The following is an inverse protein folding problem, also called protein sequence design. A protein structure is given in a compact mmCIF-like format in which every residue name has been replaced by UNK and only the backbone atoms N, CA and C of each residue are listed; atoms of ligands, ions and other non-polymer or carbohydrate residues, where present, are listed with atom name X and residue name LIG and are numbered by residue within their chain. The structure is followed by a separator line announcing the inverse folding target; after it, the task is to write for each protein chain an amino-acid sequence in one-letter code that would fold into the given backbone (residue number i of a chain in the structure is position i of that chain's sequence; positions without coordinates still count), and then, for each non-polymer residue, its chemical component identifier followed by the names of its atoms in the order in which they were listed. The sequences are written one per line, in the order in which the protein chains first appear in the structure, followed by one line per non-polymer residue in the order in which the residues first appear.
data_IF_077499711172
#
_entry.id   IF_077499711172
#
_cell.length_a   1.000
_cell.length_b   1.000
_cell.length_c   1.000
_cell.angle_alpha   90.00
_cell.angle_beta   90.00
_cell.angle_gamma   90.00
#
_symmetry.space_group_name_H-M   'P 1'
#
loop_
_entity.id
_entity.type
_entity.pdbx_description
1 polymer ?
#
# COMPACT_ATOMS: atom_id res chain seq x y z
N UNK A 1 22.80 -2.27 -0.16
CA UNK A 1 22.29 -3.59 -0.82
C UNK A 1 20.82 -2.18 -1.04
N UNK A 2 19.94 -2.74 -2.10
CA UNK A 2 19.08 -2.26 -2.90
C UNK A 2 18.00 -2.46 -1.93
N UNK A 3 16.72 -1.36 -1.50
CA UNK A 3 15.49 -1.88 -0.94
C UNK A 3 14.75 -2.18 -2.27
N UNK A 4 14.05 -3.34 -2.02
CA UNK A 4 13.21 -4.00 -3.56
C UNK A 4 12.14 -3.53 -3.42
N UNK A 5 11.99 -3.59 -4.79
CA UNK A 5 10.33 -3.35 -5.01
C UNK A 5 9.76 -3.60 -3.83
N UNK A 6 8.24 -2.98 -3.58
CA UNK A 6 7.61 -3.29 -2.40
C UNK A 6 6.45 -3.85 -3.12
N UNK A 7 6.19 -3.61 -4.37
CA UNK A 7 5.92 -5.02 -5.17
C UNK A 7 5.91 -6.24 -5.19
N UNK A 8 7.63 -6.42 -5.31
CA UNK A 8 8.12 -7.58 -5.09
C UNK A 8 8.29 -8.10 -3.52
N UNK A 9 7.96 -7.73 -2.52
CA UNK A 9 7.54 -7.95 -1.39
C UNK A 9 6.49 -8.55 -1.34
N UNK A 10 5.52 -8.87 -2.29
CA UNK A 10 4.18 -9.07 -1.92
C UNK A 10 4.38 -10.79 -2.24
N UNK A 11 3.50 -11.61 -1.85
CA UNK A 11 3.29 -12.70 -2.17
C UNK A 11 3.44 -13.00 -3.66
N UNK A 12 3.83 -13.82 -4.36
CA UNK A 12 3.76 -14.18 -6.13
C UNK A 12 2.91 -14.46 -6.50
N UNK A 13 1.86 -13.88 -7.64
CA UNK A 13 0.81 -15.05 -7.81
C UNK A 13 1.35 -15.88 -8.41
N UNK A 14 0.12 -17.00 -7.90
CA UNK A 14 0.13 -18.23 -8.31
C UNK A 14 -0.75 -17.94 -9.54
N UNK A 15 -0.52 -19.39 -10.31
CA UNK A 15 -1.48 -19.48 -11.77
C UNK A 15 -2.87 -19.33 -11.24
N UNK A 16 -3.18 -20.08 -10.53
CA UNK A 16 -4.45 -20.05 -10.06
C UNK A 16 -5.15 -18.98 -9.95
N UNK A 17 -4.53 -17.67 -9.15
CA UNK A 17 -4.75 -16.74 -8.98
C UNK A 17 -4.50 -15.25 -10.46
N UNK A 18 -4.10 -16.01 -11.52
CA UNK A 18 -3.98 -14.86 -12.55
C UNK A 18 -4.54 -14.01 -13.37
N UNK A 19 -6.26 -14.82 -13.61
CA UNK A 19 -6.95 -14.36 -13.93
C UNK A 19 -7.51 -12.86 -13.24
N UNK A 20 -7.88 -13.91 -11.74
CA UNK A 20 -8.15 -12.90 -10.51
C UNK A 20 -7.16 -11.25 -10.81
N UNK A 21 -6.34 -11.72 -10.76
CA UNK A 21 -5.30 -10.74 -10.55
C UNK A 21 -4.88 -9.49 -11.61
N UNK A 22 -5.07 -10.19 -13.17
CA UNK A 22 -5.29 -9.48 -13.98
C UNK A 22 -6.39 -8.47 -14.23
N UNK A 23 -8.06 -9.30 -13.55
CA UNK A 23 -8.97 -8.50 -13.61
C UNK A 23 -8.96 -7.69 -12.63
N UNK A 24 -8.36 -7.38 -11.39
CA UNK A 24 -8.13 -6.52 -10.48
C UNK A 24 -7.12 -5.31 -10.83
N UNK A 25 -6.51 -5.88 -11.59
CA UNK A 25 -5.28 -4.91 -12.53
C UNK A 25 -5.83 -3.99 -13.04
N UNK A 26 -7.39 -4.37 -13.99
CA UNK A 26 -7.42 -3.02 -15.18
C UNK A 26 -8.21 -1.89 -14.11
N UNK A 27 -7.47 -0.76 -14.54
CA UNK A 27 -7.59 0.51 -13.52
C UNK A 27 -9.00 1.31 -14.42
N UNK A 28 -9.94 1.21 -14.40
CA UNK A 28 -11.00 1.80 -15.10
C UNK A 28 -11.75 3.38 -14.42
N UNK A 29 -10.73 3.73 -13.94
CA UNK A 29 -10.87 5.35 -12.92
C UNK A 29 -10.61 6.20 -13.92
N UNK A 30 -11.10 6.70 -14.96
CA UNK A 30 -11.53 7.82 -15.92
C UNK A 30 -9.62 7.57 -16.48
N UNK A 31 -8.99 6.78 -16.47
CA UNK A 31 -7.68 6.74 -17.44
C UNK A 31 -7.74 5.67 -17.98
N UNK A 32 -9.07 5.15 -18.66
CA UNK A 32 -9.33 4.35 -19.67
C UNK A 32 -9.22 2.92 -19.81
N UNK A 33 -9.30 2.02 -18.62
CA UNK A 33 -8.35 0.88 -18.34
C UNK A 33 -7.09 0.67 -18.44
N UNK A 34 -6.39 1.50 -18.83
CA UNK A 34 -5.54 1.08 -18.60
C UNK A 34 -4.32 0.01 -17.49
N UNK A 35 -4.18 -0.73 -17.67
CA UNK A 35 -3.26 -1.63 -16.88
C UNK A 35 -1.74 -0.78 -16.95
N UNK A 36 -1.54 -0.52 -15.78
CA UNK A 36 -0.19 0.34 -15.19
C UNK A 36 0.43 -0.46 -14.22
N UNK A 37 1.84 -0.41 -13.57
CA UNK A 37 2.76 -1.22 -12.80
C UNK A 37 2.28 -1.40 -11.60
N UNK A 38 1.58 0.26 -11.30
CA UNK A 38 1.15 0.69 -10.10
C UNK A 38 -0.59 -0.53 -9.85
N UNK A 39 -1.32 -0.13 -10.66
CA UNK A 39 -2.59 -0.94 -10.95
C UNK A 39 -2.32 -2.29 -10.60
N UNK A 40 -1.56 -3.16 -11.16
CA UNK A 40 -0.58 -4.51 -11.00
C UNK A 40 -0.27 -4.96 -9.66
N UNK A 41 0.34 -3.60 -9.02
CA UNK A 41 0.90 -3.80 -7.64
C UNK A 41 -0.03 -3.44 -6.77
N UNK A 42 -1.02 -2.61 -7.07
CA UNK A 42 -2.47 -2.66 -5.76
C UNK A 42 -2.77 -3.72 -6.06
N UNK A 43 -3.27 -4.07 -7.12
CA UNK A 43 -4.22 -5.81 -7.59
C UNK A 43 -3.13 -6.81 -6.82
N UNK A 44 -2.27 -7.04 -6.64
CA UNK A 44 -1.25 -8.07 -5.84
C UNK A 44 -1.57 -7.70 -4.66
N UNK A 45 -1.58 -6.76 -3.54
CA UNK A 45 -1.94 -6.11 -2.72
C UNK A 45 -2.85 -6.10 -2.13
N UNK A 46 -4.15 -6.46 -2.57
CA UNK A 46 -5.41 -6.66 -2.15
C UNK A 46 -5.57 -8.28 -2.76
N UNK A 47 -5.07 -8.73 -3.46
CA UNK A 47 -5.09 -10.28 -2.95
C UNK A 47 -4.26 -10.95 -2.20
N UNK A 48 -3.10 -10.06 -1.80
CA UNK A 48 -2.48 -10.79 -0.54
C UNK A 48 -3.30 -10.50 0.65
N UNK A 49 -4.37 -9.46 0.62
CA UNK A 49 -4.49 -9.22 1.91
C UNK A 49 -5.73 -10.05 1.95
N UNK A 50 -6.57 -10.51 1.02
CA UNK A 50 -7.55 -11.71 1.08
C UNK A 50 -6.91 -13.13 1.36
N UNK A 51 -5.88 -12.98 1.05
CA UNK A 51 -4.96 -14.17 0.95
C UNK A 51 -4.67 -14.70 2.76
N UNK A 52 -4.25 -13.49 3.23
CA UNK A 52 -3.70 -13.65 4.60
C UNK A 52 -5.13 -13.16 5.92
N UNK A 53 -5.96 -13.18 4.79
CA UNK A 53 -7.57 -12.44 5.84
C UNK A 53 -7.93 -11.08 6.58
N UNK A 54 -7.11 -10.10 5.88
CA UNK A 54 -7.36 -8.60 6.22
C UNK A 54 -8.44 -8.46 5.43
N UNK A 55 -8.51 -8.68 3.96
CA UNK A 55 -9.57 -8.21 3.74
C UNK A 55 -10.48 -9.47 3.28
N UNK A 56 -11.96 -9.80 3.60
CA UNK A 56 -12.90 -10.54 3.45
C UNK A 56 -13.06 -11.09 1.31
N UNK A 57 -12.92 -12.34 1.42
CA UNK A 57 -13.08 -12.67 -0.06
C UNK A 57 -14.74 -12.93 -0.60
N UNK A 58 -15.15 -12.48 -2.10
CA UNK A 58 -13.83 -12.78 -2.85
C UNK A 58 -13.62 -10.98 -3.02
N UNK A 59 -12.65 -10.62 -3.22
CA UNK A 59 -11.98 -9.15 -3.46
C UNK A 59 -12.15 -8.63 -4.92
N UNK A 60 -13.22 -7.96 -5.03
CA UNK A 60 -13.50 -7.46 -6.74
C UNK A 60 -12.60 -5.99 -6.80
N UNK A 61 -12.40 -5.40 -7.98
CA UNK A 61 -12.42 -4.34 -8.80
C UNK A 61 -13.80 -3.78 -9.14
N UNK A 62 -14.38 -2.65 -8.85
CA UNK A 62 -15.77 -2.24 -9.41
C UNK A 62 -15.67 -1.50 -10.55
N UNK A 63 -16.40 -0.87 -11.36
CA UNK A 63 -15.88 -0.21 -12.40
C UNK A 63 -15.68 1.12 -12.70
N UNK A 64 -15.51 1.51 -10.84
CA UNK A 64 -15.37 3.04 -10.78
C UNK A 64 -14.37 3.43 -9.52
N UNK A 65 -13.51 2.40 -9.39
CA UNK A 65 -12.26 2.63 -8.69
C UNK A 65 -11.47 1.41 -7.78
N UNK A 66 -11.47 1.99 -6.63
CA UNK A 66 -10.61 1.41 -5.30
C UNK A 66 -11.17 -0.18 -5.28
N UNK A 67 -10.28 -1.30 -4.69
CA UNK A 67 -11.31 -2.43 -4.36
C UNK A 67 -12.04 -2.56 -3.42
N UNK A 68 -12.69 -3.55 -3.54
CA UNK A 68 -14.02 -3.65 -3.01
C UNK A 68 -14.03 -5.42 -2.34
N UNK A 69 -14.12 -5.39 -1.05
CA UNK A 69 -13.90 -7.27 -0.80
C UNK A 69 -15.46 -7.51 -0.31
N UNK A 70 -15.49 -9.05 -0.22
CA UNK A 70 -16.50 -9.74 -0.60
C UNK A 70 -18.15 -9.16 0.59
N UNK A 71 -17.82 -8.55 1.54
CA UNK A 71 -18.86 -8.01 1.89
C UNK A 71 -19.61 -6.35 1.59
N UNK A 72 -18.34 -6.14 0.42
CA UNK A 72 -18.80 -4.84 -0.53
C UNK A 72 -18.40 -3.59 0.02
N UNK A 73 -17.73 -3.85 1.36
CA UNK A 73 -16.54 -2.66 1.59
C UNK A 73 -15.41 -2.19 0.57
N UNK A 74 -15.93 -0.69 0.13
CA UNK A 74 -14.60 -0.40 -0.39
C UNK A 74 -13.20 0.46 0.00
N UNK A 75 -12.12 -0.30 -0.32
CA UNK A 75 -10.62 0.09 0.42
C UNK A 75 -10.25 1.34 -0.63
N UNK A 76 -9.45 2.15 -0.01
CA UNK A 76 -8.68 3.03 -0.44
C UNK A 76 -7.35 2.22 -0.19
N UNK A 77 -6.41 2.68 -0.56
CA UNK A 77 -4.96 2.00 -0.37
C UNK A 77 -4.00 3.01 -0.61
N UNK A 78 -3.28 3.18 0.93
CA UNK A 78 -2.36 4.41 1.40
C UNK A 78 -0.86 3.67 1.39
N UNK A 79 0.16 4.32 0.57
CA UNK A 79 1.37 3.26 0.65
C UNK A 79 2.30 4.70 1.42
N UNK A 80 2.29 5.02 2.07
CA UNK A 80 3.16 6.69 2.80
C UNK A 80 4.62 5.81 2.43
N UNK A 81 5.93 6.99 2.25
CA UNK A 81 7.32 7.07 2.10
C UNK A 81 8.01 7.70 3.12
N UNK A 82 8.80 6.54 3.79
CA UNK A 82 9.69 7.52 4.61
C UNK A 82 10.82 8.46 3.42
N UNK A 83 11.41 9.37 4.04
CA UNK A 83 12.29 10.19 3.11
C UNK A 83 13.60 9.42 2.67
N UNK A 84 13.91 8.52 3.66
CA UNK A 84 14.79 7.44 2.83
C UNK A 84 14.39 6.41 1.73
N UNK A 85 13.19 5.95 2.16
CA UNK A 85 12.75 5.62 0.87
C UNK A 85 12.46 6.00 -0.52
N UNK A 86 12.02 7.22 -0.20
CA UNK A 86 12.23 8.32 -1.25
C UNK A 86 13.30 8.49 -1.83
N UNK A 87 14.40 8.88 -0.90
CA UNK A 87 15.83 9.10 -0.75
C UNK A 87 16.55 8.10 -1.99
N UNK A 88 16.80 6.63 -1.57
CA UNK A 88 16.77 5.77 -2.08
C UNK A 88 16.06 5.45 -3.55
N UNK A 89 15.04 5.62 -3.66
CA UNK A 89 13.90 4.96 -4.66
C UNK A 89 14.78 6.11 -6.32
N UNK A 90 14.72 7.37 -6.13
CA UNK A 90 15.24 8.46 -6.55
C UNK A 90 17.06 8.14 -7.11
N UNK A 91 17.67 7.92 -6.30
CA UNK A 91 19.13 7.62 -6.48
C UNK A 91 18.93 6.39 -7.03
N UNK A 92 18.25 5.60 -7.18
CA UNK A 92 18.39 3.77 -7.47
C UNK A 92 18.01 4.37 -9.32
N UNK A 93 17.11 5.22 -9.55
CA UNK A 93 16.51 5.19 -10.79
C UNK A 93 17.56 6.04 -11.40
N UNK A 94 17.74 7.25 -10.74
CA UNK A 94 19.26 7.94 -11.48
C UNK A 94 19.93 7.22 -12.05
N UNK A 95 20.69 6.56 -11.30
CA UNK A 95 22.22 5.71 -11.26
C UNK A 95 21.59 4.51 -12.59
N UNK A 96 20.22 4.33 -12.93
CA UNK A 96 19.89 3.57 -13.77
C UNK A 96 19.88 4.20 -14.92
N UNK A 97 19.35 5.79 -14.76
CA UNK A 97 19.01 6.38 -15.84
C UNK A 97 20.42 7.18 -16.51
N UNK A 98 21.51 7.12 -15.61
CA UNK A 98 22.89 7.84 -15.88
C UNK A 98 22.56 8.98 -15.99
N UNK A 99 21.46 9.51 -15.27
CA UNK A 99 21.15 11.00 -14.62
C UNK A 99 21.53 11.33 -13.26
N UNK A 100 22.05 12.66 -13.33
CA UNK A 100 22.13 13.33 -11.62
C UNK A 100 20.68 13.04 -11.06
N UNK A 101 20.40 12.83 -9.68
CA UNK A 101 19.00 12.94 -8.66
C UNK A 101 19.17 14.68 -8.97
N UNK A 102 17.50 14.43 -8.84
CA UNK A 102 17.02 16.50 -8.58
C UNK A 102 17.33 16.03 -7.29
N UNK A 103 16.99 18.06 -7.22
CA UNK A 103 17.23 18.67 -5.71
C UNK A 103 16.23 18.58 -5.23
N UNK A 104 15.64 18.22 -3.88
CA UNK A 104 14.70 18.21 -3.18
C UNK A 104 13.72 16.52 -3.45
N UNK A 105 12.90 16.43 -2.56
CA UNK A 105 12.11 15.01 -2.31
C UNK A 105 11.07 15.11 -1.68
N UNK A 106 9.71 15.59 -2.70
CA UNK A 106 8.51 15.95 -2.20
C UNK A 106 8.11 14.49 -1.41
N UNK A 107 7.08 14.57 -0.51
CA UNK A 107 6.29 13.55 -0.26
C UNK A 107 6.66 12.42 0.67
N UNK A 108 7.54 12.93 1.33
CA UNK A 108 7.73 12.46 2.54
C UNK A 108 6.57 12.02 3.64
N UNK A 109 6.77 10.74 4.24
CA UNK A 109 5.68 10.39 5.14
C UNK A 109 5.76 11.57 6.15
N UNK A 110 4.14 11.51 6.54
CA UNK A 110 3.56 13.07 7.60
C UNK A 110 2.39 12.01 7.95
N UNK A 111 2.75 11.96 9.34
CA UNK A 111 1.73 10.95 10.31
C UNK A 111 -0.06 11.82 10.18
N UNK A 112 0.60 13.04 10.30
CA UNK A 112 -0.71 13.73 10.57
C UNK A 112 -1.75 13.88 8.95
N UNK A 113 -0.98 14.03 8.22
CA UNK A 113 -1.54 14.41 6.76
C UNK A 113 -1.77 13.02 6.40
N UNK A 114 -1.81 11.46 7.20
CA UNK A 114 -2.10 10.58 5.99
C UNK A 114 -3.41 10.48 7.80
N UNK A 115 -3.56 10.56 9.14
CA UNK A 115 -4.68 10.56 9.27
C UNK A 115 -5.87 11.08 8.60
N UNK A 116 -5.73 12.70 8.75
CA UNK A 116 -6.34 13.31 7.75
C UNK A 116 -6.90 13.20 6.67
N UNK A 117 -6.39 12.08 5.79
CA UNK A 117 -6.31 11.41 4.53
C UNK A 117 -7.63 10.23 4.93
N UNK A 118 -7.34 9.43 6.36
CA UNK A 118 -8.05 8.73 6.39
C UNK A 118 -9.10 8.92 7.04
N UNK A 119 -9.56 9.95 7.65
CA UNK A 119 -10.74 10.69 8.12
C UNK A 119 -11.46 11.25 7.07
N UNK A 120 -10.58 11.77 5.84
CA UNK A 120 -11.57 11.85 4.53
C UNK A 120 -12.09 11.00 4.02
N UNK A 121 -11.65 9.65 3.73
CA UNK A 121 -11.80 8.47 2.90
C UNK A 121 -12.82 7.83 3.84
N UNK A 122 -12.63 7.68 5.31
CA UNK A 122 -13.99 7.37 5.72
C UNK A 122 -15.32 8.00 5.99
N UNK A 123 -15.08 8.90 5.67
CA UNK A 123 -16.53 10.63 5.46
C UNK A 123 -17.30 10.05 3.74
N UNK A 124 -16.24 9.47 2.99
CA UNK A 124 -17.11 8.62 1.72
C UNK A 124 -17.52 7.18 2.40
N UNK A 125 -17.24 6.96 3.29
CA UNK A 125 -17.55 5.58 3.70
C UNK A 125 -16.95 4.39 3.19
N UNK A 126 -15.55 5.11 2.90
CA UNK A 126 -14.65 4.07 2.65
C UNK A 126 -13.17 3.28 3.58
N UNK A 127 -13.04 2.02 3.67
CA UNK A 127 -12.07 1.61 4.22
C UNK A 127 -10.47 2.45 3.99
N UNK A 128 -9.60 2.56 4.69
CA UNK A 128 -7.88 2.49 4.27
C UNK A 128 -7.63 1.54 4.44
N UNK A 129 -6.62 0.91 3.86
CA UNK A 129 -5.49 0.20 3.93
C UNK A 129 -3.86 0.74 4.16
N UNK A 130 -3.20 0.95 4.94
CA UNK A 130 -1.82 1.33 4.88
C UNK A 130 -1.09 0.32 4.58
N UNK A 131 -0.43 0.57 3.43
CA UNK A 131 1.19 -0.34 3.04
C UNK A 131 2.11 0.08 3.87
N UNK A 132 2.79 -0.47 5.51
CA UNK A 132 3.83 -0.15 5.88
C UNK A 132 5.00 -0.32 5.72
N UNK A 133 4.88 -1.22 4.33
CA UNK A 133 6.44 -1.75 3.82
C UNK A 133 7.46 -0.85 3.32
N UNK A 134 7.11 0.74 3.33
CA UNK A 134 7.89 1.47 2.80
C UNK A 134 8.07 2.73 4.17
N UNK A 135 7.66 2.20 5.07
CA UNK A 135 7.91 3.08 6.17
C UNK A 135 8.82 2.16 7.51
N UNK A 136 9.99 3.31 7.75
CA UNK A 136 10.58 1.90 8.97
C UNK A 136 9.59 1.76 10.06
N UNK A 137 10.42 0.81 11.19
CA UNK A 137 9.58 0.37 11.78
C UNK A 137 8.69 1.17 13.17
N UNK A 138 9.44 2.29 13.27
CA UNK A 138 9.56 3.38 13.86
C UNK A 138 7.91 4.21 13.83
N UNK A 139 8.40 4.34 12.40
CA UNK A 139 7.44 5.37 11.61
C UNK A 139 6.16 4.48 11.14
N UNK A 140 6.01 3.47 10.90
CA UNK A 140 4.30 2.45 11.10
C UNK A 140 4.06 2.09 12.81
N UNK A 141 4.72 2.24 13.37
CA UNK A 141 4.32 2.08 14.73
C UNK A 141 3.40 3.12 14.93
N UNK A 142 4.41 4.83 14.69
CA UNK A 142 3.87 5.93 15.01
C UNK A 142 2.18 6.24 14.44
N UNK A 143 2.39 5.74 12.85
CA UNK A 143 1.03 5.81 12.13
C UNK A 143 -0.18 5.09 12.63
N UNK A 144 0.27 4.02 12.91
CA UNK A 144 -0.75 2.84 13.85
C UNK A 144 -0.60 3.70 15.09
N UNK A 145 -0.31 4.17 15.93
CA UNK A 145 -0.75 4.55 17.56
C UNK A 145 -1.22 5.90 17.17
N UNK A 146 -1.14 6.58 16.15
CA UNK A 146 -2.10 8.02 16.11
C UNK A 146 -3.30 7.41 15.22
N UNK A 147 -3.24 6.67 14.11
CA UNK A 147 -4.57 6.55 13.73
C UNK A 147 -6.01 5.52 14.81
N UNK A 148 -5.13 4.56 15.39
CA UNK A 148 -5.87 3.74 16.09
C UNK A 148 -6.11 4.93 17.71
N UNK A 149 -5.75 5.92 18.07
CA UNK A 149 -5.89 6.66 19.11
C UNK A 149 -6.85 7.39 18.82
N UNK A 150 -6.86 8.11 17.55
CA UNK A 150 -7.65 9.30 16.91
C UNK A 150 -9.44 8.75 16.92
N UNK A 151 -10.19 9.39 18.05
CA UNK A 151 -11.57 9.18 17.52
C UNK A 151 -12.77 9.26 16.81
N UNK A 152 -11.80 9.94 15.65
CA UNK A 152 -12.49 10.40 14.34
C UNK A 152 -12.48 9.44 13.40
N UNK A 153 -11.77 8.76 13.85
CA UNK A 153 -11.42 6.99 12.85
C UNK A 153 -12.05 5.57 13.40
N UNK A 154 -12.77 5.02 12.69
CA UNK A 154 -13.21 3.91 12.77
C UNK A 154 -12.44 2.72 12.57
N UNK A 155 -11.96 2.30 13.69
CA UNK A 155 -10.96 0.99 13.92
C UNK A 155 -11.44 -0.14 12.60
N UNK A 156 -12.17 -0.22 12.89
CA UNK A 156 -13.44 -1.04 12.12
C UNK A 156 -12.95 -1.44 10.48
N UNK A 157 -12.65 0.01 10.01
CA UNK A 157 -12.34 0.65 8.68
C UNK A 157 -11.09 1.01 8.16
N UNK A 158 -10.22 0.37 9.42
CA UNK A 158 -8.56 0.81 8.94
C UNK A 158 -7.80 -0.89 9.36
N UNK A 159 -6.85 -0.98 7.97
CA UNK A 159 -5.79 -2.37 8.10
C UNK A 159 -4.39 -1.68 7.98
N UNK A 160 -4.03 -2.42 8.10
CA UNK A 160 -2.52 -2.11 8.24
C UNK A 160 -1.41 -3.46 7.54
N UNK A 161 -0.46 -3.23 6.43
CA UNK A 161 -0.10 -4.52 6.15
C UNK A 161 1.74 -3.89 5.62
N UNK A 162 2.31 -4.91 6.17
CA UNK A 162 2.33 -5.94 6.96
C UNK A 162 1.46 -5.20 8.26
N UNK A 163 0.56 -6.79 9.18
CA UNK A 163 0.00 -6.29 10.71
C UNK A 163 1.49 -5.76 11.70
N UNK A 164 0.78 -5.07 12.67
CA UNK A 164 1.53 -4.42 13.32
C UNK A 164 2.33 -6.23 14.37
N UNK A 165 2.16 -7.07 14.36
CA UNK A 165 2.44 -8.03 14.88
C UNK A 165 3.31 -8.87 14.62
N UNK A 166 3.34 -8.58 12.57
CA UNK A 166 4.62 -8.84 11.86
C UNK A 166 6.05 -8.10 11.38
N UNK A 167 5.53 -6.53 11.79
CA UNK A 167 6.45 -5.51 11.92
C UNK A 167 8.38 -5.75 12.14
N UNK A 168 8.35 -6.34 13.15
CA UNK A 168 9.53 -6.98 13.80
C UNK A 168 10.15 -8.16 12.79
N UNK A 169 9.41 -8.66 12.22
CA UNK A 169 9.80 -9.58 11.41
C UNK A 169 9.95 -9.33 10.08
N UNK A 170 9.35 -8.40 9.67
CA UNK A 170 9.70 -7.19 8.13
C UNK A 170 11.49 -6.93 8.54
N UNK A 171 11.40 -5.96 9.66
CA UNK A 171 12.72 -5.38 9.20
C UNK A 171 14.15 -6.14 9.64
N UNK A 172 13.79 -7.57 10.03
CA UNK A 172 15.27 -8.11 10.00
C UNK A 172 15.36 -9.18 8.48
N UNK A 173 14.48 -9.00 7.77
CA UNK A 173 14.89 -9.49 6.46
C UNK A 173 15.31 -8.82 5.26
N UNK A 174 14.93 -7.62 5.43
CA UNK A 174 15.62 -6.15 4.89
C UNK A 174 17.19 -6.09 4.86
N UNK A 175 17.62 -6.18 5.96
CA UNK A 175 19.25 -6.44 6.44
C UNK A 175 19.94 -7.74 6.17
N UNK A 176 19.52 -8.77 5.55
CA UNK A 176 19.93 -10.26 5.62
C UNK A 176 20.37 -10.73 4.17
N UNK A 177 21.71 -10.72 4.18
CA UNK A 177 22.49 -10.98 2.75
C UNK A 177 22.49 -10.72 1.49
#
# INVERSE_FOLDING_TARGET
MLVPDPCSLLRPITPDLRDRWLALSEDRDGQGGRITDQSRCEARLALTLEIVGLLEPTVTRPHWGDAGDGYGQVWDFKAPHSQAAIVHRIESRSSRAATPPPQGYPGAFDVQTEAVRTIGQQQLGKGVVFDLRRLTVAQAQELINVVTADSNIDAALVRFYPREEDLSSFGAGAHGN
#
